data_IF_044986985983
#
_entry.id   IF_044986985983
#
_cell.length_a   1.000
_cell.length_b   1.000
_cell.length_c   1.000
_cell.angle_alpha   90.00
_cell.angle_beta   90.00
_cell.angle_gamma   90.00
#
_symmetry.space_group_name_H-M   'P 1'
#
loop_
_entity.id
_entity.type
_entity.pdbx_description
1 polymer ?
#
# COMPACT_ATOMS: atom_id res chain seq x y z
N UNK A 1 -14.55 33.82 7.11
CA UNK A 1 -15.00 33.15 5.84
C UNK A 1 -13.75 33.10 4.72
N UNK A 2 -12.10 31.87 4.54
CA UNK A 2 -11.57 31.99 3.67
C UNK A 2 -11.94 31.38 2.55
N UNK A 3 -12.05 31.40 1.67
CA UNK A 3 -11.75 31.08 -0.01
C UNK A 3 -11.33 29.65 0.27
N UNK A 4 -12.59 28.68 -0.27
CA UNK A 4 -12.31 27.28 -1.16
C UNK A 4 -12.01 27.53 -2.16
N UNK A 5 -12.30 28.27 -2.92
CA UNK A 5 -11.43 28.64 -4.37
C UNK A 5 -10.23 28.75 -4.50
N UNK A 6 -9.40 29.37 -3.22
CA UNK A 6 -7.90 29.08 -3.36
C UNK A 6 -7.17 27.84 -3.36
N UNK A 7 -7.72 27.30 -2.48
CA UNK A 7 -7.38 25.67 -2.20
C UNK A 7 -7.52 24.68 -4.00
N UNK A 8 -8.66 24.60 -4.12
CA UNK A 8 -9.38 23.92 -5.74
C UNK A 8 -8.07 24.43 -6.74
N UNK A 9 -7.89 25.42 -7.04
CA UNK A 9 -6.99 25.54 -7.54
C UNK A 9 -5.42 25.67 -7.70
N UNK A 10 -4.79 25.21 -6.38
CA UNK A 10 -3.74 24.94 -6.10
C UNK A 10 -3.50 23.61 -6.56
N UNK A 11 -4.73 22.08 -6.02
CA UNK A 11 -4.87 21.25 -6.46
C UNK A 11 -4.67 20.72 -7.88
N UNK A 12 -5.04 21.69 -9.22
CA UNK A 12 -5.29 21.89 -10.05
C UNK A 12 -3.86 21.85 -10.95
N UNK A 13 -3.62 22.95 -10.33
CA UNK A 13 -1.90 22.99 -10.70
C UNK A 13 -0.80 22.14 -10.94
N UNK A 14 -1.18 21.24 -8.90
CA UNK A 14 -0.33 20.28 -9.13
C UNK A 14 -0.44 19.01 -10.21
N UNK A 15 -1.82 18.57 -10.62
CA UNK A 15 -2.44 17.93 -11.37
C UNK A 15 -1.87 17.99 -12.95
N UNK A 16 -1.53 19.44 -13.42
CA UNK A 16 -1.39 19.98 -14.48
C UNK A 16 0.46 19.13 -14.61
N UNK A 17 1.10 20.08 -13.59
CA UNK A 17 2.63 19.70 -13.45
C UNK A 17 2.75 18.20 -13.58
N UNK A 18 1.69 17.26 -12.59
CA UNK A 18 1.92 15.83 -13.07
C UNK A 18 1.31 15.29 -14.20
N UNK A 19 0.35 16.49 -14.77
CA UNK A 19 0.31 15.45 -16.11
C UNK A 19 1.15 15.99 -17.35
N UNK A 20 1.86 17.11 -17.49
CA UNK A 20 2.69 17.68 -18.33
C UNK A 20 3.99 16.57 -17.90
N UNK A 21 4.65 16.51 -16.80
CA UNK A 21 5.74 15.59 -17.09
C UNK A 21 5.21 14.26 -17.40
N UNK A 22 3.95 13.75 -17.35
CA UNK A 22 3.51 12.32 -18.37
C UNK A 22 3.47 12.89 -19.55
N UNK A 23 3.08 14.19 -20.26
CA UNK A 23 2.83 14.46 -21.61
C UNK A 23 4.29 14.78 -22.26
N UNK A 24 5.16 15.13 -21.71
CA UNK A 24 6.67 15.72 -21.64
C UNK A 24 7.54 14.53 -22.08
N UNK A 25 7.50 13.88 -22.86
CA UNK A 25 8.82 13.10 -23.49
C UNK A 25 8.86 11.26 -23.75
N UNK A 26 7.55 10.76 -23.99
CA UNK A 26 7.28 9.87 -24.35
C UNK A 26 8.55 9.30 -25.74
N UNK A 27 9.26 9.95 -26.15
CA UNK A 27 9.83 10.08 -26.95
C UNK A 27 11.70 10.54 -26.86
N UNK A 28 11.68 10.04 -25.50
CA UNK A 28 13.33 9.98 -25.13
C UNK A 28 14.42 8.97 -25.85
N UNK A 29 14.95 9.14 -26.64
CA UNK A 29 16.36 9.10 -27.27
C UNK A 29 16.99 8.48 -25.50
N UNK A 30 17.53 7.39 -25.74
CA UNK A 30 18.69 6.81 -24.73
C UNK A 30 19.87 8.17 -24.93
N UNK A 31 19.33 8.96 -24.13
CA UNK A 31 20.80 9.63 -24.20
C UNK A 31 21.91 8.57 -23.33
N UNK A 32 23.05 7.78 -22.88
CA UNK A 32 23.52 7.38 -22.21
C UNK A 32 23.24 7.49 -20.57
N UNK A 33 23.00 9.00 -20.33
CA UNK A 33 22.83 9.35 -19.19
C UNK A 33 21.64 8.56 -18.28
N UNK A 34 20.56 8.47 -18.89
CA UNK A 34 19.54 8.00 -18.25
C UNK A 34 18.82 6.73 -18.87
N UNK A 35 19.27 5.27 -18.03
CA UNK A 35 18.48 3.95 -18.01
C UNK A 35 16.85 4.33 -17.55
N UNK A 36 16.01 4.05 -18.90
CA UNK A 36 14.59 3.58 -18.10
C UNK A 36 14.30 2.35 -18.17
N UNK A 37 13.01 1.89 -17.15
CA UNK A 37 12.83 0.66 -16.78
C UNK A 37 11.49 0.55 -16.95
N UNK A 38 10.41 -0.16 -17.84
CA UNK A 38 9.04 0.52 -17.62
C UNK A 38 8.53 -0.78 -18.14
N UNK A 39 7.30 -0.80 -17.12
CA UNK A 39 6.57 -2.02 -16.97
C UNK A 39 4.94 -1.67 -16.80
N UNK A 40 4.03 -2.61 -17.47
CA UNK A 40 2.97 -3.03 -16.89
C UNK A 40 2.42 -4.14 -16.59
N UNK A 41 1.11 -4.01 -15.61
CA UNK A 41 1.32 -5.14 -15.07
C UNK A 41 -0.30 -5.01 -14.74
N UNK A 42 -0.80 -6.24 -15.01
CA UNK A 42 -2.88 -6.27 -14.49
C UNK A 42 -2.99 -8.08 -14.09
N UNK A 43 -3.99 -7.50 -13.39
CA UNK A 43 -4.08 -9.24 -12.79
C UNK A 43 -5.21 -9.41 -11.87
N UNK A 44 -5.47 -10.09 -10.90
CA UNK A 44 -6.45 -10.48 -10.23
C UNK A 44 -6.29 -11.32 -9.28
N UNK A 45 -6.15 -11.09 -7.57
CA UNK A 45 -6.17 -11.75 -6.59
C UNK A 45 -7.68 -12.58 -6.08
N UNK A 46 -7.81 -13.50 -5.95
CA UNK A 46 -9.08 -14.64 -5.26
C UNK A 46 -8.85 -14.65 -3.94
N UNK A 47 -9.33 -14.68 -2.87
CA UNK A 47 -9.60 -14.60 -1.56
C UNK A 47 -10.67 -15.47 -1.01
N UNK A 48 -10.22 -16.93 -0.29
CA UNK A 48 -11.35 -17.70 0.33
C UNK A 48 -11.32 -16.83 2.03
N UNK A 49 -11.91 -16.32 2.28
CA UNK A 49 -11.69 -15.95 3.82
C UNK A 49 -12.64 -17.08 4.82
N UNK A 50 -12.46 -17.24 5.82
CA UNK A 50 -12.87 -18.16 6.53
C UNK A 50 -12.71 -17.35 8.25
N UNK A 51 -13.74 -16.75 8.62
CA UNK A 51 -14.43 -16.95 10.18
C UNK A 51 -14.86 -17.68 11.34
N UNK A 52 -14.57 -17.61 12.04
CA UNK A 52 -15.86 -18.33 12.97
C UNK A 52 -17.78 -18.54 12.57
N UNK A 53 -18.18 -18.87 12.13
CA UNK A 53 -18.99 -19.36 11.33
C UNK A 53 -19.61 -18.65 10.03
N UNK A 54 -18.63 -18.21 9.05
CA UNK A 54 -18.90 -17.48 8.10
C UNK A 54 -17.55 -18.20 7.18
N UNK A 55 -17.99 -18.37 5.68
CA UNK A 55 -17.21 -18.40 4.20
C UNK A 55 -17.50 -17.90 3.66
N UNK A 56 -16.27 -16.59 2.72
CA UNK A 56 -16.99 -15.49 1.79
C UNK A 56 -15.60 -15.69 1.09
N UNK A 57 -15.59 -15.28 -0.44
CA UNK A 57 -14.53 -14.71 -1.49
C UNK A 57 -14.54 -13.26 -1.09
N UNK A 58 -13.44 -12.98 -1.26
CA UNK A 58 -13.05 -11.51 -1.53
C UNK A 58 -12.48 -11.83 -3.56
N UNK A 59 -12.56 -10.72 -4.14
CA UNK A 59 -11.84 -10.07 -5.51
C UNK A 59 -11.46 -9.22 -5.45
N UNK A 60 -10.04 -9.55 -5.83
CA UNK A 60 -8.90 -7.71 -6.69
C UNK A 60 -8.61 -7.97 -7.68
N UNK A 61 -9.86 -6.96 -8.53
CA UNK A 61 -8.82 -7.10 -9.64
C UNK A 61 -7.86 -5.11 -9.96
N UNK A 62 -6.79 -5.41 -10.15
CA UNK A 62 -5.76 -4.76 -10.47
C UNK A 62 -5.27 -4.21 -11.83
N UNK A 63 -4.65 -2.82 -11.59
CA UNK A 63 -3.98 -2.47 -12.92
C UNK A 63 -2.15 -1.88 -12.57
N UNK A 64 -1.16 -1.56 -13.07
CA UNK A 64 -0.33 -0.91 -12.59
C UNK A 64 0.33 -0.64 -13.82
N UNK A 65 0.78 0.26 -13.51
CA UNK A 65 2.11 1.01 -14.31
C UNK A 65 3.09 1.52 -14.41
N UNK A 66 5.01 1.23 -14.65
CA UNK A 66 5.72 2.10 -13.73
C UNK A 66 6.66 2.28 -14.75
N UNK A 67 7.23 3.40 -14.15
CA UNK A 67 8.45 3.89 -15.29
C UNK A 67 9.74 4.23 -14.17
N UNK A 68 10.86 3.78 -14.20
CA UNK A 68 11.57 4.20 -13.41
C UNK A 68 13.28 4.47 -14.31
N UNK A 69 13.37 5.57 -13.91
CA UNK A 69 14.68 5.69 -14.44
C UNK A 69 16.06 6.18 -13.31
N UNK A 70 17.01 5.69 -14.12
CA UNK A 70 18.05 5.32 -13.30
C UNK A 70 19.29 6.46 -14.18
N UNK A 71 19.41 7.71 -13.51
CA UNK A 71 20.21 8.77 -13.79
C UNK A 71 21.89 8.43 -13.41
N UNK A 72 22.78 8.76 -14.52
CA UNK A 72 24.04 8.20 -14.27
C UNK A 72 24.56 7.63 -13.01
N UNK A 73 23.68 6.41 -13.18
CA UNK A 73 24.07 5.44 -12.16
C UNK A 73 23.47 5.68 -10.81
N UNK A 74 23.41 6.32 -10.09
CA UNK A 74 23.56 7.21 -8.84
C UNK A 74 21.93 7.36 -8.76
N UNK A 75 21.31 8.23 -9.23
CA UNK A 75 19.65 8.49 -8.53
C UNK A 75 18.81 7.86 -9.55
N UNK A 76 17.69 7.54 -8.85
CA UNK A 76 16.29 6.93 -9.09
C UNK A 76 15.38 7.58 -8.80
N UNK A 77 14.69 7.52 -10.35
CA UNK A 77 13.58 8.62 -10.04
C UNK A 77 11.84 7.43 -10.69
N UNK A 78 11.39 7.42 -9.79
CA UNK A 78 10.25 6.29 -10.32
C UNK A 78 8.30 7.13 -10.42
N UNK A 79 7.99 6.75 -11.02
CA UNK A 79 6.68 7.04 -11.34
C UNK A 79 5.29 6.10 -11.48
N UNK A 80 4.58 5.53 -10.73
CA UNK A 80 3.68 3.84 -11.02
C UNK A 80 1.90 4.64 -10.64
N UNK A 81 1.33 4.90 -11.42
CA UNK A 81 0.27 4.95 -11.39
C UNK A 81 -0.16 3.36 -11.62
N UNK A 82 -1.89 3.57 -10.74
CA UNK A 82 -2.11 2.21 -10.19
C UNK A 82 -3.85 2.11 -10.26
N UNK A 83 -4.12 1.50 -10.45
CA UNK A 83 -5.83 1.13 -9.87
C UNK A 83 -6.45 -0.48 -9.36
N UNK A 84 -7.03 0.08 -8.16
CA UNK A 84 -7.13 -1.54 -7.81
C UNK A 84 -8.84 -1.43 -7.54
N UNK A 85 -9.62 -2.45 -7.99
CA UNK A 85 -11.28 -2.72 -8.00
C UNK A 85 -11.15 -3.96 -6.67
N UNK A 86 -11.75 -4.07 -5.42
CA UNK A 86 -11.74 -4.65 -4.66
C UNK A 86 -13.12 -5.00 -3.77
N UNK A 87 -12.93 -6.48 -3.31
CA UNK A 87 -14.27 -6.62 -2.74
C UNK A 87 -13.52 -7.59 -1.36
N UNK A 88 -14.31 -7.26 -0.14
CA UNK A 88 -14.10 -8.42 1.13
C UNK A 88 -12.47 -8.68 1.49
N UNK A 89 -11.64 -7.44 0.82
CA UNK A 89 -10.36 -7.72 1.83
C UNK A 89 -10.29 -6.00 2.96
N UNK A 90 -9.20 -6.07 3.18
CA UNK A 90 -8.33 -4.83 3.98
C UNK A 90 -8.75 -3.55 3.31
N UNK A 91 -9.73 -2.65 4.10
CA UNK A 91 -10.53 -1.18 3.92
C UNK A 91 -11.68 -1.83 2.64
N UNK A 92 -12.28 -3.16 2.92
CA UNK A 92 -13.35 -3.05 2.46
C UNK A 92 -14.30 -3.60 3.89
N UNK A 93 -15.83 -3.63 3.54
CA UNK A 93 -16.82 -4.45 4.54
C UNK A 93 -16.81 -5.98 4.02
N UNK A 94 -16.25 -6.26 5.16
CA UNK A 94 -16.09 -7.85 4.96
C UNK A 94 -17.29 -8.68 5.56
N UNK A 95 -18.31 -8.40 5.93
CA UNK A 95 -19.64 -8.53 5.92
C UNK A 95 -20.35 -9.17 4.61
N UNK A 96 -20.53 -10.64 4.68
CA UNK A 96 -20.96 -11.15 3.13
C UNK A 96 -21.97 -10.83 2.99
N UNK A 97 -22.98 -10.07 3.27
CA UNK A 97 -24.46 -9.72 2.71
C UNK A 97 -24.53 -8.13 2.12
N UNK A 98 -23.03 -7.37 3.15
CA UNK A 98 -23.00 -5.99 2.33
C UNK A 98 -22.30 -5.95 1.20
N UNK A 99 -22.84 -5.71 0.10
CA UNK A 99 -21.53 -5.23 -1.09
C UNK A 99 -21.16 -3.98 -0.90
N UNK A 100 -20.03 -4.04 -0.87
CA UNK A 100 -18.62 -2.72 -0.51
C UNK A 100 -18.02 -3.19 -1.67
N UNK A 101 -17.71 -2.26 -2.91
CA UNK A 101 -16.70 -2.37 -3.90
C UNK A 101 -15.98 -1.30 -3.61
N UNK A 102 -14.67 -1.40 -3.30
CA UNK A 102 -14.02 -0.30 -3.29
C UNK A 102 -13.09 -0.19 -4.42
N UNK A 103 -12.60 1.04 -4.98
CA UNK A 103 -12.02 1.44 -6.12
C UNK A 103 -11.03 2.45 -5.51
N UNK A 104 -9.68 1.81 -5.85
CA UNK A 104 -8.46 3.20 -5.46
C UNK A 104 -7.75 3.17 -6.88
N UNK A 105 -7.45 4.39 -6.96
CA UNK A 105 -6.24 4.98 -7.99
C UNK A 105 -5.14 5.61 -6.95
N UNK A 106 -3.81 4.61 -7.25
CA UNK A 106 -2.77 5.17 -6.64
C UNK A 106 -1.83 5.86 -7.09
N UNK A 107 -1.32 6.96 -7.30
CA UNK A 107 -0.16 7.49 -7.66
C UNK A 107 1.08 7.55 -6.74
N UNK A 108 1.94 6.82 -7.33
CA UNK A 108 3.37 6.88 -6.46
C UNK A 108 4.43 7.56 -7.26
N UNK A 109 5.40 8.43 -6.45
CA UNK A 109 6.24 9.15 -7.27
C UNK A 109 7.12 8.93 -6.00
N UNK A 110 8.81 8.51 -6.65
CA UNK A 110 9.53 8.13 -5.93
C UNK A 110 10.72 9.01 -6.20
N UNK A 111 11.63 9.08 -5.36
CA UNK A 111 13.27 9.60 -5.58
C UNK A 111 14.24 9.03 -4.75
N UNK A 112 15.31 8.86 -5.52
CA UNK A 112 16.57 7.64 -4.39
C UNK A 112 17.88 7.52 -5.21
N UNK A 113 18.60 6.71 -4.63
CA UNK A 113 19.96 6.60 -4.72
C UNK A 113 19.71 4.91 -5.08
N UNK A 114 20.53 4.44 -5.92
CA UNK A 114 21.47 3.38 -6.69
C UNK A 114 22.71 3.28 -6.66
N UNK A 115 23.29 1.96 -6.59
CA UNK A 115 24.77 1.66 -6.78
C UNK A 115 25.06 0.39 -7.02
N UNK A 116 25.84 -0.14 -6.90
CA UNK A 116 26.56 -1.50 -7.67
C UNK A 116 26.41 -1.76 -9.07
N UNK A 117 26.37 -2.42 -9.39
CA UNK A 117 26.35 -3.06 -11.12
C UNK A 117 25.28 -3.56 -11.09
N UNK A 118 24.66 -3.47 -12.31
CA UNK A 118 23.59 -3.78 -13.15
C UNK A 118 23.45 -5.13 -13.18
N UNK A 119 22.11 -5.56 -12.20
CA UNK A 119 22.04 -6.97 -12.03
C UNK A 119 21.61 -7.62 -13.86
N UNK A 120 21.68 -9.42 -13.76
CA UNK A 120 20.89 -9.78 -14.99
C UNK A 120 19.49 -10.01 -14.84
N UNK A 121 18.48 -9.51 -13.83
CA UNK A 121 17.00 -9.77 -13.43
C UNK A 121 16.42 -8.63 -12.88
N UNK A 122 15.37 -8.19 -13.29
CA UNK A 122 14.32 -6.46 -13.11
C UNK A 122 14.53 -7.45 -11.12
N UNK A 123 14.31 -6.13 -10.44
CA UNK A 123 13.77 -6.25 -9.08
C UNK A 123 12.40 -5.75 -9.15
N UNK A 124 11.22 -6.28 -8.75
CA UNK A 124 10.06 -5.73 -8.70
C UNK A 124 8.80 -6.00 -7.23
N UNK A 125 8.56 -4.74 -6.79
CA UNK A 125 8.32 -4.05 -5.40
C UNK A 125 7.15 -3.41 -5.50
N UNK A 126 6.30 -3.09 -4.30
CA UNK A 126 5.28 -1.98 -4.22
C UNK A 126 6.07 -0.79 -3.34
N UNK A 127 5.34 0.30 -3.39
CA UNK A 127 5.71 1.51 -2.33
C UNK A 127 4.38 1.39 -0.98
N UNK A 128 2.79 0.44 -2.04
CA UNK A 128 2.03 0.34 -1.04
C UNK A 128 1.51 -1.05 -1.59
N UNK A 129 1.07 -1.65 -0.63
CA UNK A 129 0.58 -3.01 -0.36
C UNK A 129 -1.21 -3.15 -0.41
N UNK A 130 -1.50 -2.10 -1.64
CA UNK A 130 -3.35 -2.03 -1.54
C UNK A 130 -3.80 -3.31 -2.55
N UNK A 131 -2.60 -3.30 -3.66
CA UNK A 131 -2.89 -4.08 -4.21
C UNK A 131 -1.89 -5.51 -5.02
N UNK A 132 -2.18 -6.39 -5.65
CA UNK A 132 -0.88 -6.96 -6.18
C UNK A 132 0.00 -6.75 -7.27
N UNK A 133 0.11 -5.28 -7.68
CA UNK A 133 0.48 -4.78 -8.72
C UNK A 133 1.80 -4.16 -8.56
N UNK A 134 2.90 -4.01 -9.12
CA UNK A 134 4.20 -3.75 -9.10
C UNK A 134 4.50 -2.19 -9.73
N UNK A 135 4.37 -1.18 -8.82
CA UNK A 135 4.64 0.29 -9.22
C UNK A 135 6.00 0.65 -8.89
N UNK A 136 7.28 -0.50 -8.69
CA UNK A 136 8.52 -0.30 -9.01
C UNK A 136 9.26 -1.32 -9.47
N UNK A 137 10.02 -1.09 -10.91
CA UNK A 137 11.34 -2.01 -11.28
C UNK A 137 12.47 -1.49 -11.76
N UNK A 138 13.22 -2.29 -10.64
CA UNK A 138 15.09 -2.29 -11.09
C UNK A 138 16.13 -3.29 -11.39
N UNK A 139 16.93 -2.31 -12.07
CA UNK A 139 18.05 -3.73 -11.99
C UNK A 139 19.68 -3.19 -11.23
N UNK A 140 19.13 -2.49 -10.91
CA UNK A 140 20.66 -1.93 -9.73
C UNK A 140 20.64 -2.91 -8.45
N UNK A 141 21.96 -3.16 -8.31
CA UNK A 141 22.53 -4.52 -7.20
C UNK A 141 21.52 -3.50 -5.94
N UNK A 142 22.02 -2.54 -5.22
CA UNK A 142 21.23 -1.90 -4.13
C UNK A 142 20.55 -0.50 -4.99
N UNK A 143 19.62 -0.08 -4.32
CA UNK A 143 18.84 0.90 -4.57
C UNK A 143 18.07 1.31 -2.96
N UNK A 144 18.05 2.45 -2.39
CA UNK A 144 17.74 3.30 -1.56
C UNK A 144 16.22 4.17 -2.46
N UNK A 145 15.27 4.09 -1.85
CA UNK A 145 14.19 4.95 -2.50
C UNK A 145 12.85 5.12 -1.54
N UNK A 146 12.62 7.05 -1.76
CA UNK A 146 11.84 7.23 -0.66
C UNK A 146 10.44 7.86 -1.79
N UNK A 147 9.30 7.70 -1.43
CA UNK A 147 7.84 7.39 -2.35
C UNK A 147 7.25 8.63 -1.47
N UNK A 148 6.03 9.54 -2.22
CA UNK A 148 4.88 9.51 -1.80
C UNK A 148 3.43 8.73 -2.61
N UNK A 149 2.82 8.15 -1.87
CA UNK A 149 1.62 7.57 -2.43
C UNK A 149 0.34 8.13 -2.69
N UNK A 150 0.07 8.93 -3.78
CA UNK A 150 -1.09 9.73 -3.33
C UNK A 150 -1.98 8.44 -3.46
N UNK A 151 -3.05 7.94 -3.16
CA UNK A 151 -4.62 7.40 -3.09
C UNK A 151 -6.05 8.15 -3.11
N UNK A 152 -6.57 7.79 -3.99
CA UNK A 152 -7.92 8.36 -4.48
C UNK A 152 -8.66 7.30 -4.38
N UNK A 153 -10.26 7.13 -3.80
CA UNK A 153 -10.55 6.36 -3.14
C UNK A 153 -12.27 6.82 -3.42
N UNK A 154 -13.02 5.76 -4.25
CA UNK A 154 -14.62 6.05 -4.10
C UNK A 154 -15.41 6.41 -3.21
N UNK A 155 -14.92 5.93 -1.97
CA UNK A 155 -15.62 6.22 -0.70
C UNK A 155 -15.00 6.95 -0.19
N UNK A 156 -14.16 8.55 -0.70
CA UNK A 156 -14.03 9.31 0.16
C UNK A 156 -12.78 9.32 1.00
N UNK A 157 -11.88 7.82 0.96
CA UNK A 157 -10.70 7.85 1.86
C UNK A 157 -9.54 8.25 0.96
N UNK A 158 -9.18 9.41 0.91
CA UNK A 158 -8.10 9.82 -0.23
C UNK A 158 -6.84 10.24 0.67
N UNK A 159 -6.23 9.61 0.60
CA UNK A 159 -4.75 9.85 1.61
C UNK A 159 -3.39 10.25 0.90
N UNK A 160 -2.39 10.38 1.58
CA UNK A 160 -1.24 10.01 1.03
C UNK A 160 -0.31 9.48 2.18
N UNK A 161 0.05 8.40 1.38
CA UNK A 161 1.08 7.59 2.22
C UNK A 161 2.67 7.46 2.06
N UNK A 162 3.80 7.95 3.24
CA UNK A 162 4.84 7.96 2.49
C UNK A 162 5.33 6.36 2.50
N UNK A 163 6.47 6.22 1.64
CA UNK A 163 7.19 4.92 1.52
C UNK A 163 8.67 4.85 1.22
N UNK A 164 9.58 4.59 2.14
CA UNK A 164 11.02 4.05 1.99
C UNK A 164 11.26 2.31 1.71
N UNK A 165 12.01 2.16 0.86
CA UNK A 165 12.03 1.12 0.37
C UNK A 165 13.90 1.11 -0.32
N UNK A 166 14.37 -0.52 0.43
CA UNK A 166 15.51 -0.53 0.17
C UNK A 166 15.94 -2.10 -0.20
N UNK A 167 16.54 -2.27 -1.16
CA UNK A 167 16.37 -2.93 -2.27
C UNK A 167 18.11 -4.01 -2.69
N UNK A 168 18.05 -4.91 -2.41
CA UNK A 168 19.49 -5.33 -2.27
C UNK A 168 19.26 -6.52 -3.50
N UNK A 169 20.31 -7.15 -3.68
CA UNK A 169 20.55 -8.30 -4.64
C UNK A 169 19.30 -9.77 -3.68
N UNK A 170 18.94 -10.03 -4.79
CA UNK A 170 18.08 -10.73 -4.41
C UNK A 170 16.69 -11.00 -2.75
N UNK A 171 16.03 -9.15 -2.47
CA UNK A 171 15.61 -9.06 -1.83
C UNK A 171 15.64 -7.45 -1.36
N UNK A 172 14.06 -7.24 -1.06
CA UNK A 172 13.81 -5.70 -1.23
C UNK A 172 13.00 -5.74 -0.09
N UNK A 173 13.26 -4.82 0.75
CA UNK A 173 11.80 -4.28 1.94
C UNK A 173 11.21 -3.11 1.77
N UNK A 174 10.44 -3.01 2.04
CA UNK A 174 9.68 -1.64 1.47
C UNK A 174 8.75 -1.12 3.67
N UNK A 175 8.81 -0.01 3.64
CA UNK A 175 7.85 0.10 4.78
C UNK A 175 6.91 1.60 4.89
N UNK A 176 5.89 1.60 4.76
CA UNK A 176 4.76 2.79 4.62
C UNK A 176 4.08 2.99 5.74
N UNK A 177 4.03 4.28 5.80
CA UNK A 177 3.63 5.18 6.89
C UNK A 177 3.01 6.20 6.13
N UNK A 178 1.73 7.14 6.92
CA UNK A 178 1.18 8.05 7.04
C UNK A 178 1.79 9.19 7.74
N UNK A 179 2.41 8.88 8.63
CA UNK A 179 3.15 10.06 9.57
C UNK A 179 3.76 9.44 10.47
N UNK A 180 4.07 8.50 10.92
CA UNK A 180 5.15 8.24 12.21
C UNK A 180 6.53 8.20 11.27
N UNK A 181 7.58 7.84 12.10
CA UNK A 181 8.89 8.17 11.49
C UNK A 181 9.34 7.25 10.38
N UNK A 182 10.12 7.80 9.14
CA UNK A 182 10.57 8.93 9.06
C UNK A 182 9.45 10.32 8.58
N UNK A 183 8.11 9.88 8.19
CA UNK A 183 7.77 10.61 7.30
C UNK A 183 6.84 12.21 8.45
N UNK A 184 7.19 12.05 9.95
CA UNK A 184 7.01 13.09 10.38
C UNK A 184 7.79 13.97 10.00
N UNK A 185 9.40 13.92 9.70
CA UNK A 185 9.81 14.71 9.37
C UNK A 185 10.09 15.49 7.74
N UNK A 186 9.65 14.44 7.24
CA UNK A 186 10.06 14.01 5.46
C UNK A 186 8.57 14.34 5.20
N UNK A 187 8.09 15.57 4.18
CA UNK A 187 6.74 15.66 3.74
C UNK A 187 6.39 14.81 2.91
N UNK A 188 6.30 13.34 3.23
CA UNK A 188 5.99 12.45 2.15
C UNK A 188 4.28 11.75 2.26
N UNK A 189 4.12 12.08 3.15
CA UNK A 189 2.84 11.03 4.00
C UNK A 189 1.72 12.59 4.37
N UNK A 190 0.33 12.92 4.23
CA UNK A 190 -0.29 13.46 5.00
C UNK A 190 -0.48 13.52 6.34
N UNK A 191 0.57 12.52 7.40
CA UNK A 191 0.45 12.81 8.84
C UNK A 191 -0.90 12.70 9.43
N UNK A 192 -2.05 12.12 9.28
CA UNK A 192 -3.00 11.59 9.49
C UNK A 192 -3.73 10.25 10.10
N UNK A 193 -3.42 10.17 11.09
CA UNK A 193 -3.61 8.29 11.48
C UNK A 193 -5.14 7.61 10.70
N UNK A 194 -4.96 7.93 9.47
CA UNK A 194 -6.18 7.47 9.12
C UNK A 194 -6.30 5.83 7.56
N UNK A 195 -7.10 5.21 7.58
CA UNK A 195 -7.01 4.61 6.25
C UNK A 195 -5.86 3.47 6.51
N UNK A 196 -4.31 3.80 5.50
CA UNK A 196 -3.25 3.20 5.84
C UNK A 196 -2.58 3.55 6.58
N UNK A 197 -2.51 3.18 7.56
CA UNK A 197 -1.27 3.71 8.89
C UNK A 197 0.10 3.03 9.15
N UNK A 198 -0.07 1.78 8.30
CA UNK A 198 1.39 1.44 8.36
C UNK A 198 1.09 -0.12 7.40
N UNK A 199 3.07 -0.01 6.73
CA UNK A 199 2.63 -1.12 6.15
C UNK A 199 4.02 -1.85 5.50
N UNK A 200 4.17 -3.12 5.40
CA UNK A 200 6.16 -3.69 5.48
C UNK A 200 5.73 -4.58 4.40
N UNK A 201 6.74 -4.54 3.06
CA UNK A 201 6.65 -5.50 2.34
C UNK A 201 8.35 -5.87 2.60
N UNK A 202 8.57 -7.28 2.07
CA UNK A 202 9.33 -8.10 2.00
C UNK A 202 9.48 -8.86 0.59
N UNK A 203 10.41 -8.57 -0.01
CA UNK A 203 10.46 -9.19 -1.45
C UNK A 203 11.63 -10.67 -1.94
N UNK A 204 11.14 -11.54 -2.37
CA UNK A 204 12.62 -12.04 -2.58
C UNK A 204 12.25 -12.27 -3.89
N UNK A 205 13.47 -11.82 -4.49
CA UNK A 205 13.50 -11.80 -6.25
C UNK A 205 14.50 -12.62 -6.50
N UNK A 206 14.19 -13.28 -7.72
CA UNK A 206 15.02 -14.50 -8.99
C UNK A 206 15.35 -13.98 -10.21
N UNK A 207 16.67 -14.87 -10.91
CA UNK A 207 16.85 -14.33 -11.88
C UNK A 207 15.91 -14.54 -12.99
N UNK A 208 14.52 -14.79 -12.90
CA UNK A 208 13.81 -14.87 -13.63
C UNK A 208 13.11 -13.75 -13.91
N UNK A 209 13.38 -12.40 -13.37
CA UNK A 209 12.46 -11.26 -13.25
C UNK A 209 11.22 -11.18 -12.37
N UNK A 210 10.91 -12.03 -10.95
CA UNK A 210 9.73 -12.26 -10.54
C UNK A 210 10.16 -12.62 -9.00
N UNK A 211 8.90 -11.80 -8.15
CA UNK A 211 9.28 -12.14 -7.12
C UNK A 211 9.22 -13.67 -6.63
N UNK A 212 9.90 -14.48 -6.10
CA UNK A 212 9.82 -16.30 -5.76
C UNK A 212 8.83 -15.93 -4.16
N UNK A 213 8.53 -14.88 -3.24
CA UNK A 213 8.29 -14.90 -1.68
C UNK A 213 7.91 -13.44 -1.69
N UNK A 214 6.73 -13.09 -0.88
CA UNK A 214 6.61 -12.18 -1.11
C UNK A 214 5.65 -11.74 0.61
N UNK A 215 6.32 -11.33 1.61
CA UNK A 215 5.57 -11.29 2.76
C UNK A 215 5.07 -9.84 3.26
N UNK A 216 3.82 -9.27 3.33
CA UNK A 216 3.04 -8.14 3.52
C UNK A 216 2.59 -8.18 5.10
N UNK A 217 2.80 -7.27 5.62
CA UNK A 217 1.92 -6.40 6.70
C UNK A 217 1.25 -4.96 6.34
N UNK A 218 -0.01 -5.01 6.49
CA UNK A 218 -0.30 -3.93 6.21
C UNK A 218 -1.52 -3.28 7.51
N UNK A 219 -1.76 -2.00 8.17
CA UNK A 219 -2.36 -2.28 8.78
C UNK A 219 -3.76 -0.79 8.39
N UNK A 220 -4.62 -0.78 8.54
CA UNK A 220 -5.36 -0.31 8.32
C UNK A 220 -6.59 0.40 9.76
N UNK A 221 -6.59 1.54 9.52
CA UNK A 221 -7.64 2.42 10.49
C UNK A 221 -8.68 3.29 9.47
N UNK A 222 -10.24 3.33 11.01
CA UNK A 222 -11.15 4.48 10.41
C UNK A 222 -10.13 5.53 10.07
N UNK A 223 -11.38 6.58 10.25
CA UNK A 223 -10.88 8.31 10.46
C UNK A 223 -12.11 8.28 10.91
N UNK A 224 -11.39 9.43 12.40
CA UNK A 224 -12.17 10.58 12.89
C UNK A 224 -11.59 11.52 13.21
N UNK A 225 -11.63 12.78 12.33
CA UNK A 225 -10.89 13.65 11.78
C UNK A 225 -9.89 14.02 13.64
N UNK A 226 -8.40 14.19 13.95
CA UNK A 226 -7.74 14.79 15.08
C UNK A 226 -8.12 13.77 16.41
N UNK A 227 -8.54 12.60 16.22
CA UNK A 227 -9.21 11.86 17.16
C UNK A 227 -7.85 11.06 17.71
N UNK A 228 -6.50 10.57 16.72
CA UNK A 228 -5.80 9.99 17.22
C UNK A 228 -4.75 10.82 17.72
N UNK A 229 -4.36 11.94 17.28
CA UNK A 229 -3.59 12.95 17.97
C UNK A 229 -4.11 14.10 19.08
N UNK A 230 -5.20 13.71 19.55
CA UNK A 230 -5.72 14.09 20.28
C UNK A 230 -5.76 12.93 21.40
N UNK A 231 -5.36 12.05 21.29
CA UNK A 231 -5.82 10.46 22.11
C UNK A 231 -4.13 10.64 22.62
N UNK A 232 -3.10 10.85 21.70
CA UNK A 232 -1.22 10.61 22.29
C UNK A 232 -1.27 11.98 23.09
N UNK A 233 -1.64 12.94 22.20
CA UNK A 233 -2.04 14.07 23.46
C UNK A 233 -2.32 14.18 24.91
N UNK A 234 -3.07 13.56 25.37
CA UNK A 234 -4.10 12.95 26.64
C UNK A 234 -3.41 11.97 26.56
N UNK A 235 -2.42 10.97 26.42
CA UNK A 235 -1.79 9.98 27.02
C UNK A 235 -2.80 8.73 27.27
N UNK A 236 -4.31 8.85 25.97
CA UNK A 236 -4.70 7.95 26.60
C UNK A 236 -5.01 7.29 25.07
N UNK A 237 -5.76 5.70 25.26
CA UNK A 237 -5.94 5.30 23.82
C UNK A 237 -6.78 5.58 23.37
N UNK A 238 -7.04 5.20 21.54
CA UNK A 238 -7.66 5.99 20.79
C UNK A 238 -9.03 5.19 21.15
N UNK A 239 -10.40 5.94 21.40
CA UNK A 239 -11.73 4.97 21.44
C UNK A 239 -12.07 4.42 19.92
N UNK A 240 -13.00 3.73 20.00
CA UNK A 240 -13.58 2.77 19.04
C UNK A 240 -14.03 3.71 18.30
N UNK A 241 -13.60 3.66 16.54
CA UNK A 241 -13.87 4.40 15.51
C UNK A 241 -15.25 3.98 15.12
N UNK A 242 -16.23 4.68 15.19
CA UNK A 242 -17.76 4.86 15.14
C UNK A 242 -18.71 5.26 13.92
N UNK A 243 -19.48 4.24 13.26
CA UNK A 243 -19.03 4.80 11.50
C UNK A 243 -20.53 5.39 11.45
N UNK A 244 -20.57 7.06 10.65
CA UNK A 244 -21.38 7.90 11.05
C UNK A 244 -23.09 7.12 10.91
N UNK A 245 -23.23 6.41 9.98
CA UNK A 245 -24.39 5.82 10.12
C UNK A 245 -25.08 4.81 11.28
N UNK A 246 -24.41 5.13 12.23
CA UNK A 246 -24.72 4.25 13.61
C UNK A 246 -25.91 5.10 14.01
N UNK A 247 -26.59 5.80 13.85
CA UNK A 247 -28.09 6.55 14.16
C UNK A 247 -29.04 6.02 14.75
N UNK A 248 -29.38 4.83 14.16
CA UNK A 248 -30.64 3.57 14.71
C UNK A 248 -30.35 2.77 15.23
N UNK A 249 -30.42 2.58 16.64
CA UNK A 249 -30.48 1.31 17.85
C UNK A 249 -28.79 0.79 18.61
N UNK A 250 -28.62 2.16 19.46
CA UNK A 250 -27.65 2.09 20.20
C UNK A 250 -27.68 0.36 20.60
N UNK A 251 -28.07 -0.50 20.89
CA UNK A 251 -28.39 -1.43 22.07
C UNK A 251 -27.64 -3.23 21.51
N UNK A 252 -27.31 -3.73 19.97
CA UNK A 252 -26.63 -4.72 19.55
C UNK A 252 -26.34 -4.72 18.36
N UNK A 253 -25.49 -3.06 17.97
CA UNK A 253 -24.71 -3.13 16.83
C UNK A 253 -23.06 -3.46 17.20
N UNK A 254 -22.49 -4.49 16.21
CA UNK A 254 -21.04 -5.32 16.22
C UNK A 254 -20.71 -4.43 15.60
N UNK A 255 -19.84 -3.47 15.93
CA UNK A 255 -19.00 -2.45 15.78
C UNK A 255 -18.16 -3.07 14.38
N UNK A 256 -18.28 -2.48 13.45
CA UNK A 256 -17.33 -2.57 12.11
C UNK A 256 -16.04 -1.75 12.62
N UNK A 257 -15.20 -2.04 13.70
CA UNK A 257 -14.02 -1.74 13.70
C UNK A 257 -12.58 -1.59 12.31
N UNK A 258 -12.99 -0.44 11.58
CA UNK A 258 -12.34 -0.06 10.87
C UNK A 258 -10.75 0.24 10.85
N UNK A 259 -10.32 -0.46 12.13
CA UNK A 259 -9.47 -0.68 12.66
C UNK A 259 -8.87 -2.37 12.21
N UNK A 260 -8.03 -2.39 11.56
CA UNK A 260 -7.50 -4.22 11.22
C UNK A 260 -6.26 -3.89 10.63
N UNK A 261 -5.94 -4.80 10.74
CA UNK A 261 -4.64 -5.69 10.21
C UNK A 261 -4.60 -6.36 9.03
N UNK A 262 -3.70 -6.65 8.30
CA UNK A 262 -3.74 -7.54 7.16
C UNK A 262 -2.54 -8.37 7.23
N UNK A 263 -2.05 -9.66 7.68
CA UNK A 263 -0.82 -10.61 7.19
C UNK A 263 -0.98 -11.04 5.79
N UNK A 264 0.33 -11.37 5.05
CA UNK A 264 -0.14 -11.93 3.34
C UNK A 264 1.42 -12.55 3.73
N UNK A 265 1.66 -14.12 3.24
CA UNK A 265 2.28 -14.75 2.75
C UNK A 265 2.07 -14.98 1.13
N UNK A 266 2.71 -14.68 0.01
CA UNK A 266 3.01 -15.19 -1.23
C UNK A 266 4.03 -15.84 -1.70
N UNK A 267 3.57 -16.90 -2.30
CA UNK A 267 4.96 -17.69 -3.02
C UNK A 267 4.32 -18.37 -4.59
N UNK A 268 5.38 -17.33 -5.31
CA UNK A 268 5.17 -18.01 -6.62
C UNK A 268 6.06 -19.05 -7.37
N UNK A 269 4.76 -19.36 -7.65
CA UNK A 269 5.76 -21.18 -8.74
C UNK A 269 5.90 -20.98 -9.55
N UNK A 270 5.49 -19.57 -10.33
CA UNK A 270 5.83 -19.54 -11.99
C UNK A 270 5.38 -17.58 -11.78
N UNK A 271 6.44 -17.28 -13.09
CA UNK A 271 5.80 -15.78 -13.32
C UNK A 271 4.47 -15.54 -13.58
N UNK A 272 3.79 -14.40 -12.69
CA UNK A 272 2.76 -14.30 -12.39
C UNK A 272 1.95 -15.41 -11.62
N UNK A 273 2.37 -16.37 -11.02
CA UNK A 273 0.76 -17.36 -10.63
C UNK A 273 1.71 -17.28 -8.84
N UNK A 274 0.72 -17.15 -8.39
CA UNK A 274 0.98 -17.25 -6.63
C UNK A 274 -0.35 -18.09 -6.24
N UNK A 275 0.30 -18.66 -4.88
CA UNK A 275 -0.75 -19.24 -3.43
C UNK A 275 -0.61 -18.07 -2.59
N UNK A 276 -1.82 -17.62 -2.22
CA UNK A 276 -1.72 -16.75 -0.78
C UNK A 276 -1.81 -17.17 -0.04
N UNK A 277 -1.29 -17.18 1.77
CA UNK A 277 -2.17 -17.24 2.79
C UNK A 277 -2.23 -15.91 3.62
N UNK A 278 -2.91 -16.04 4.28
CA UNK A 278 -2.84 -15.05 5.51
C UNK A 278 -3.49 -14.83 6.74
N UNK A 279 -4.11 -13.88 6.74
CA UNK A 279 -4.76 -13.23 8.36
C UNK A 279 -5.26 -11.99 8.04
N UNK A 280 -6.68 -11.67 8.39
CA UNK A 280 -7.33 -10.74 8.33
C UNK A 280 -7.71 -10.51 9.55
N UNK A 281 -7.65 -9.15 10.19
CA UNK A 281 -7.85 -8.70 11.48
C UNK A 281 -6.61 -9.23 12.57
N UNK A 282 -7.32 -9.04 14.32
CA UNK A 282 -6.24 -9.15 15.00
C UNK A 282 -5.70 -10.75 14.72
N UNK A 283 -4.26 -10.59 15.33
CA UNK A 283 -3.57 -11.85 15.77
C UNK A 283 -4.21 -11.99 17.24
N UNK A 284 -4.38 -13.49 17.93
CA UNK A 284 -4.56 -13.95 19.23
C UNK A 284 -3.46 -14.35 20.02
N UNK A 285 -2.81 -13.91 21.07
CA UNK A 285 -1.69 -14.28 21.64
C UNK A 285 -2.57 -15.84 22.48
N UNK A 286 -1.39 -15.76 23.64
CA UNK A 286 -1.67 -16.94 24.79
C UNK A 286 -2.81 -16.43 25.42
N UNK A 287 -3.88 -17.26 25.93
CA UNK A 287 -5.47 -16.47 26.37
C UNK A 287 -6.23 -15.66 25.60
N UNK A 288 -6.38 -15.87 24.30
CA UNK A 288 -7.57 -14.85 23.58
C UNK A 288 -7.08 -13.56 23.80
N UNK A 289 -6.04 -12.77 23.99
CA UNK A 289 -6.09 -11.45 23.99
C UNK A 289 -5.59 -11.01 22.78
N UNK A 290 -6.44 -10.27 22.05
CA UNK A 290 -6.05 -9.90 20.51
C UNK A 290 -5.17 -8.90 20.39
N UNK A 291 -4.16 -9.04 19.26
CA UNK A 291 -2.93 -7.82 19.09
C UNK A 291 -2.64 -7.58 17.70
N UNK A 292 -2.22 -6.67 17.25
CA UNK A 292 -1.71 -6.24 16.03
C UNK A 292 -0.35 -6.09 16.09
N UNK A 293 0.90 -6.09 14.89
CA UNK A 293 1.59 -5.59 14.81
C UNK A 293 2.08 -4.07 15.10
N UNK A 294 1.26 -3.23 14.72
CA UNK A 294 1.23 -2.21 15.16
C UNK A 294 0.99 -1.87 16.72
N UNK A 295 -0.09 -2.84 17.44
CA UNK A 295 0.56 -2.94 19.01
C UNK A 295 1.32 -2.95 19.44
N UNK A 296 2.55 -3.93 18.74
CA UNK A 296 3.66 -4.22 19.69
C UNK A 296 4.39 -3.44 19.22
N UNK A 297 4.63 -2.18 18.05
CA UNK A 297 5.52 -1.12 17.45
C UNK A 297 4.72 0.07 18.55
N UNK A 298 3.73 0.09 18.72
CA UNK A 298 2.83 1.39 19.75
C UNK A 298 3.50 0.96 21.44
N UNK A 299 3.58 -0.25 21.57
CA UNK A 299 4.24 -0.47 23.27
C UNK A 299 5.42 -0.05 23.37
N UNK A 300 6.12 -0.74 22.39
CA UNK A 300 8.10 -0.30 22.03
C UNK A 300 8.33 0.61 22.14
N UNK A 301 7.57 1.41 21.50
CA UNK A 301 7.99 3.06 20.96
C UNK A 301 6.86 3.92 22.17
N UNK A 302 6.38 3.40 23.11
CA UNK A 302 5.70 4.27 23.91
C UNK A 302 4.52 5.16 23.31
N UNK A 303 3.72 4.58 22.25
CA UNK A 303 2.84 5.94 21.01
C UNK A 303 1.22 4.75 21.97
N UNK A 304 0.57 6.08 21.59
CA UNK A 304 -1.14 5.70 22.41
C UNK A 304 -1.75 4.44 21.29
N UNK A 305 -1.87 3.09 22.04
CA UNK A 305 -2.47 1.99 21.53
C UNK A 305 -3.70 2.05 20.38
N UNK A 306 -3.92 1.54 19.70
CA UNK A 306 -5.52 1.71 18.87
C UNK A 306 -5.38 0.16 18.33
N UNK A 307 -5.94 -0.51 19.18
CA UNK A 307 -6.55 -1.50 20.01
C UNK A 307 -7.52 -2.45 18.56
N UNK A 308 -7.35 -3.15 18.00
CA UNK A 308 -7.52 -4.03 16.89
C UNK A 308 -8.31 -5.20 17.58
N UNK A 309 -9.62 -5.07 17.00
CA UNK A 309 -10.78 -5.66 17.86
C UNK A 309 -11.63 -6.27 16.58
N UNK A 310 -11.22 -6.36 15.24
CA UNK A 310 -11.44 -6.71 13.98
C UNK A 310 -11.40 -8.58 14.50
N UNK A 311 -12.30 -9.05 14.17
CA UNK A 311 -12.03 -10.95 14.40
C UNK A 311 -11.28 -11.20 13.55
N UNK A 312 -10.25 -11.97 13.99
CA UNK A 312 -9.06 -13.00 12.87
C UNK A 312 -9.65 -14.01 11.83
N UNK A 313 -9.49 -13.59 10.43
CA UNK A 313 -10.24 -14.23 9.45
C UNK A 313 -8.93 -14.41 8.93
N UNK A 314 -9.06 -16.13 8.53
CA UNK A 314 -7.88 -16.60 8.01
C UNK A 314 -7.87 -16.82 6.05
N UNK A 315 -7.71 -16.47 5.64
CA UNK A 315 -7.58 -16.68 4.23
C UNK A 315 -6.68 -17.47 3.54
N UNK A 316 -7.08 -18.44 2.31
CA UNK A 316 -6.25 -19.13 1.33
C UNK A 316 -6.73 -18.15 -0.02
N UNK A 317 -5.89 -17.96 -0.86
CA UNK A 317 -5.76 -17.30 -2.00
C UNK A 317 -4.92 -17.78 -3.20
N UNK A 318 -5.20 -16.89 -4.38
CA UNK A 318 -4.62 -17.42 -5.18
C UNK A 318 -4.38 -15.84 -6.56
N UNK A 319 -3.27 -15.41 -6.62
CA UNK A 319 -2.67 -14.31 -7.17
C UNK A 319 -2.41 -14.30 -8.59
N UNK A 320 -3.34 -14.20 -9.66
CA UNK A 320 -2.46 -13.52 -11.06
C UNK A 320 -2.30 -12.63 -11.21
N UNK A 321 -1.03 -12.25 -11.69
CA UNK A 321 -0.09 -11.06 -12.05
C UNK A 321 0.69 -11.26 -13.62
N UNK A 322 0.10 -10.54 -14.33
CA UNK A 322 0.68 -10.68 -15.64
C UNK A 322 1.50 -9.24 -15.84
N UNK A 323 2.94 -9.55 -15.73
CA UNK A 323 3.77 -8.71 -16.06
C UNK A 323 5.10 -8.68 -17.20
N UNK A 324 4.18 -7.35 -18.18
CA UNK A 324 4.91 -7.39 -19.20
C UNK A 324 5.97 -5.72 -19.37
N UNK A 325 7.04 -6.03 -19.65
CA UNK A 325 7.90 -4.67 -20.55
C UNK A 325 7.36 -4.28 -21.00
N UNK A 326 7.40 -2.88 -21.43
CA UNK A 326 7.07 -1.71 -21.87
C UNK A 326 8.02 -1.31 -22.53
N UNK A 327 8.46 -1.78 -23.84
CA UNK A 327 9.61 -0.69 -24.51
C UNK A 327 8.99 0.71 -25.39
N UNK A 328 9.69 1.60 -24.92
CA UNK A 328 9.23 2.87 -26.11
C UNK A 328 10.07 2.25 -27.27
N UNK A 329 9.70 2.57 -28.54
CA UNK A 329 10.21 2.62 -29.66
C UNK A 329 11.01 3.87 -29.88
N UNK A 330 12.31 3.41 -30.28
CA UNK A 330 13.05 4.99 -30.64
C UNK A 330 12.93 5.48 -31.55
#
# INVERSE_FOLDING_TARGET
MPNSTIAKIASLKSIMVVLTMLTSTAATSQKEEVKYTSQFNFGCTLNLNYSKGQQFAGVKLFGGFNVTGVYKSTWVFNYGPSIAIYTKSLGANTNPLVNDIQLDFANSFGVGVCGGSDLSYIKYFRTINNASYYNVGVQKSFVGLMSANFIVNNHHRNQTVGSISLSFPGVTINYANDGAFPFNYVPLADNFDRWWTGGLGIYFHNRQSYNTVEFNFDQFTGYEPLLYEMSSMLGINVPRYIPEDSSVNRKKERYGSYNSSSYNLKIYFTKGYAVDIGVLGCLVGRGGTPFGLQDIIHTLGGYALHPNTDPTKIYLGATFNNLSNVYFKK
#
